data_IF_579873343901
#
_entry.id   IF_579873343901
#
_cell.length_a   1.000
_cell.length_b   1.000
_cell.length_c   1.000
_cell.angle_alpha   90.00
_cell.angle_beta   90.00
_cell.angle_gamma   90.00
#
_symmetry.space_group_name_H-M   'P 1'
#
loop_
_entity.id
_entity.type
_entity.pdbx_description
1 polymer ?
#
# COMPACT_ATOMS: atom_id res chain seq x y z
N UNK A 1 4.77 17.10 15.47
CA UNK A 1 4.97 15.82 15.33
C UNK A 1 4.86 15.65 14.10
N UNK A 2 6.04 14.86 13.40
CA UNK A 2 6.53 15.12 11.70
C UNK A 2 5.65 14.01 11.63
N UNK A 3 4.38 14.52 10.26
CA UNK A 3 4.00 13.93 9.30
C UNK A 3 4.01 12.06 8.89
N UNK A 4 3.36 11.22 8.92
CA UNK A 4 3.87 10.20 8.33
C UNK A 4 3.94 9.96 6.70
N UNK A 5 5.17 10.04 6.37
CA UNK A 5 5.41 9.89 4.53
C UNK A 5 4.48 8.56 4.17
N UNK A 6 3.90 8.61 3.15
CA UNK A 6 2.50 7.46 2.96
C UNK A 6 3.18 7.96 0.98
N UNK A 7 3.39 6.14 0.71
CA UNK A 7 3.01 5.97 -0.78
C UNK A 7 1.94 4.96 -1.07
N UNK A 8 1.33 5.36 -2.16
CA UNK A 8 0.60 3.52 -2.61
C UNK A 8 0.75 3.20 -3.44
N UNK A 9 0.80 2.20 -3.93
CA UNK A 9 0.79 0.76 -4.66
C UNK A 9 -0.17 0.25 -5.42
N UNK A 10 -0.95 0.39 -6.25
CA UNK A 10 -1.82 0.04 -7.12
C UNK A 10 -2.95 0.70 -6.90
N UNK A 11 -3.44 1.50 -8.78
CA UNK A 11 -4.20 2.82 -8.08
C UNK A 11 -5.57 2.34 -8.69
N UNK A 12 -6.19 1.15 -8.84
CA UNK A 12 -7.50 0.64 -8.79
C UNK A 12 -8.30 1.49 -8.20
N UNK A 13 -9.77 1.26 -8.16
CA UNK A 13 -10.68 1.74 -7.30
C UNK A 13 -10.36 1.90 -5.59
N UNK A 14 -9.88 0.84 -5.36
CA UNK A 14 -9.55 0.94 -3.41
C UNK A 14 -8.20 1.94 -3.16
N UNK A 15 -7.00 1.85 -4.24
CA UNK A 15 -6.27 2.16 -4.22
C UNK A 15 -6.27 3.68 -4.11
N UNK A 16 -7.21 4.04 -5.25
CA UNK A 16 -7.31 5.93 -5.42
C UNK A 16 -8.18 6.30 -4.11
N UNK A 17 -8.96 5.55 -3.62
CA UNK A 17 -9.39 5.35 -2.15
C UNK A 17 -8.62 5.86 -1.23
N UNK A 18 -7.52 5.26 -0.91
CA UNK A 18 -6.39 4.95 0.02
C UNK A 18 -5.59 6.30 -0.56
N UNK A 19 -5.12 6.38 -1.40
CA UNK A 19 -4.70 8.13 -1.48
C UNK A 19 -5.31 8.94 -1.80
N UNK A 20 -6.52 9.16 -1.28
CA UNK A 20 -7.40 10.38 -1.45
C UNK A 20 -7.27 10.28 0.40
N UNK A 21 -7.69 9.64 1.11
CA UNK A 21 -7.77 9.55 2.49
C UNK A 21 -6.29 10.00 3.04
N UNK A 22 -5.49 9.41 2.71
CA UNK A 22 -3.99 9.87 3.17
C UNK A 22 -3.90 11.28 2.55
N UNK A 23 -4.12 11.39 1.52
CA UNK A 23 -4.36 13.10 1.29
C UNK A 23 -5.15 14.29 2.28
N UNK A 24 -5.63 13.45 2.24
CA UNK A 24 -7.09 14.89 3.45
C UNK A 24 -6.78 14.63 4.67
N UNK A 25 -5.95 13.49 5.65
CA UNK A 25 -5.58 12.62 6.69
C UNK A 25 -4.21 13.97 7.34
N UNK A 26 -4.39 14.65 8.55
CA UNK A 26 -3.60 15.56 9.13
C UNK A 26 -2.26 14.78 9.00
N UNK A 27 -2.33 14.18 9.58
CA UNK A 27 -1.17 12.77 10.05
C UNK A 27 -0.48 12.29 8.96
N UNK A 28 -0.58 12.57 7.76
CA UNK A 28 0.02 11.48 6.64
C UNK A 28 0.52 13.19 5.45
N UNK A 29 1.57 12.55 4.75
CA UNK A 29 1.93 13.21 3.80
C UNK A 29 1.60 12.42 2.84
N UNK A 30 0.97 12.17 1.54
CA UNK A 30 1.11 11.69 0.69
C UNK A 30 2.00 12.05 -0.17
N UNK A 31 3.16 10.89 -0.39
CA UNK A 31 4.30 11.80 -0.97
C UNK A 31 4.33 10.94 -2.73
N UNK A 32 3.52 9.79 -2.79
CA UNK A 32 3.78 9.81 -4.35
C UNK A 32 2.62 8.42 -4.46
N UNK A 33 2.41 7.69 -6.05
CA UNK A 33 2.02 6.64 -6.20
C UNK A 33 2.49 5.93 -7.86
N UNK A 34 1.72 4.75 -7.09
CA UNK A 34 2.44 3.59 -8.08
C UNK A 34 1.40 3.02 -8.59
N UNK A 35 1.18 2.63 -10.10
CA UNK A 35 0.69 1.31 -10.71
C UNK A 35 1.47 1.38 -11.92
N UNK A 36 1.69 -0.34 -12.24
CA UNK A 36 2.04 -0.82 -13.33
C UNK A 36 1.53 -0.59 -14.49
N UNK A 37 0.27 0.19 -14.33
CA UNK A 37 -0.37 0.54 -15.87
C UNK A 37 -0.59 1.71 -15.88
N UNK A 38 0.66 2.18 -16.95
CA UNK A 38 1.34 3.89 -17.12
C UNK A 38 -0.02 4.59 -16.89
N UNK A 39 -0.73 4.49 -17.27
CA UNK A 39 -1.95 5.77 -17.76
C UNK A 39 -3.04 5.46 -16.34
N UNK A 40 -2.51 4.68 -15.12
CA UNK A 40 -3.27 4.70 -14.18
C UNK A 40 -2.44 5.57 -12.85
N UNK A 41 -1.15 5.53 -13.14
CA UNK A 41 -0.36 5.63 -12.53
C UNK A 41 -0.02 7.71 -13.04
N UNK A 42 -0.05 7.76 -13.92
CA UNK A 42 0.13 9.39 -14.72
C UNK A 42 -1.67 9.92 -13.92
N UNK A 43 -2.46 9.41 -13.97
CA UNK A 43 -3.87 9.71 -14.34
C UNK A 43 -3.83 10.46 -12.76
N UNK A 44 -3.75 8.96 -11.93
CA UNK A 44 -3.92 9.93 -10.27
C UNK A 44 -2.89 10.25 -9.71
N UNK A 45 -0.91 10.32 -10.81
CA UNK A 45 -0.16 11.67 -9.88
C UNK A 45 -0.75 13.14 -10.84
N UNK A 46 -1.50 12.86 -11.58
CA UNK A 46 -2.45 14.13 -12.01
C UNK A 46 -3.27 15.07 -11.41
N UNK A 47 -3.86 13.93 -10.96
CA UNK A 47 -5.18 14.29 -10.51
C UNK A 47 -5.18 14.33 -8.64
N UNK A 48 -3.30 14.33 -8.20
CA UNK A 48 -3.45 14.31 -6.71
C UNK A 48 -2.30 15.28 -6.70
N UNK A 49 -1.41 15.64 -7.66
CA UNK A 49 -0.68 16.29 -8.02
C UNK A 49 1.24 15.93 -7.51
N UNK A 50 0.56 15.31 -7.75
CA UNK A 50 2.27 14.31 -7.16
C UNK A 50 2.92 13.61 -7.74
N UNK A 51 4.26 13.09 -7.18
CA UNK A 51 4.80 12.48 -8.44
C UNK A 51 4.78 10.84 -8.87
N UNK A 52 4.60 10.53 -9.49
CA UNK A 52 3.94 8.95 -9.70
C UNK A 52 4.71 8.01 -10.42
N UNK A 53 5.05 6.91 -10.72
CA UNK A 53 6.08 5.58 -10.73
C UNK A 53 4.95 4.86 -11.64
N UNK A 54 5.65 3.83 -12.33
CA UNK A 54 5.11 2.63 -13.06
C UNK A 54 5.89 1.51 -12.60
N UNK A 55 6.83 1.57 -12.01
CA UNK A 55 7.71 0.47 -10.87
C UNK A 55 8.11 0.83 -9.46
N UNK A 56 7.58 0.28 -8.57
CA UNK A 56 7.88 0.17 -7.11
C UNK A 56 8.92 0.36 -6.90
N UNK A 57 9.75 -0.17 -7.07
CA UNK A 57 11.20 -0.18 -6.51
C UNK A 57 11.79 0.85 -6.41
N UNK A 58 11.55 1.40 -8.08
CA UNK A 58 12.14 2.98 -7.96
C UNK A 58 11.29 3.88 -7.24
N UNK A 59 9.88 3.90 -7.16
CA UNK A 59 9.21 5.30 -6.34
C UNK A 59 9.82 4.60 -4.83
N UNK A 60 10.13 3.83 -4.26
CA UNK A 60 10.70 3.33 -2.76
C UNK A 60 12.02 4.10 -2.61
N UNK A 61 12.82 3.75 -3.73
CA UNK A 61 14.09 4.30 -3.49
C UNK A 61 14.07 5.43 -3.38
N UNK A 62 13.40 6.43 -4.75
CA UNK A 62 13.55 7.70 -4.92
C UNK A 62 12.83 8.35 -3.53
N UNK A 63 11.81 8.01 -2.87
CA UNK A 63 10.64 8.88 -1.66
C UNK A 63 11.47 8.58 -0.48
N UNK A 64 11.33 7.46 -0.55
CA UNK A 64 11.65 7.00 1.20
C UNK A 64 10.51 7.17 1.56
N UNK A 65 10.06 6.44 2.11
CA UNK A 65 8.29 6.53 2.67
C UNK A 65 8.38 5.86 4.09
N UNK A 66 7.75 6.31 5.02
CA UNK A 66 7.36 5.45 6.18
C UNK A 66 6.85 4.40 6.31
N UNK A 67 5.40 5.08 5.31
CA UNK A 67 4.58 3.83 5.02
C UNK A 67 4.04 3.59 3.86
N UNK A 68 4.11 2.38 3.33
CA UNK A 68 3.39 1.92 2.24
C UNK A 68 2.17 0.83 1.92
N UNK A 69 1.00 1.74 1.54
CA UNK A 69 -0.12 0.98 1.23
C UNK A 69 -0.43 -0.04 -0.34
N UNK A 70 -0.49 -1.12 0.04
CA UNK A 70 -0.35 -2.19 -1.06
C UNK A 70 -1.61 -2.56 -1.18
N UNK A 71 -2.74 -1.75 -2.06
CA UNK A 71 -3.72 -1.67 -2.65
C UNK A 71 -3.67 -2.48 -4.26
N UNK A 72 -2.66 -3.29 -4.42
CA UNK A 72 -3.17 -4.20 -6.29
C UNK A 72 -4.10 -4.85 -6.00
N UNK A 73 -4.42 -5.66 -7.17
CA UNK A 73 -5.80 -6.49 -7.16
C UNK A 73 -4.77 -7.75 -6.60
N UNK A 74 -5.78 -8.02 -6.15
CA UNK A 74 -5.74 -10.03 -5.67
C UNK A 74 -5.52 -10.73 -6.83
N UNK A 75 -5.16 -11.81 -6.51
CA UNK A 75 -4.86 -13.36 -7.64
C UNK A 75 -6.01 -12.91 -8.82
N UNK A 76 -7.06 -12.86 -8.32
CA UNK A 76 -8.65 -12.86 -8.91
C UNK A 76 -8.74 -11.77 -9.89
N UNK A 77 -7.23 -10.88 -10.39
CA UNK A 77 -7.10 -9.58 -11.08
C UNK A 77 -5.58 -9.60 -11.75
N UNK A 78 -5.19 -10.97 -11.66
CA UNK A 78 -4.01 -11.28 -12.30
C UNK A 78 -3.02 -10.59 -11.39
N UNK A 79 -2.84 -10.09 -10.45
CA UNK A 79 -1.98 -9.81 -9.38
C UNK A 79 -1.74 -10.43 -8.11
N UNK A 80 -0.99 -10.08 -7.30
CA UNK A 80 -0.57 -10.48 -6.37
C UNK A 80 -0.19 -8.95 -5.12
N UNK A 81 -0.31 -9.47 -3.69
CA UNK A 81 0.08 -8.35 -2.69
C UNK A 81 1.54 -8.99 -2.62
N UNK A 82 2.19 -9.80 -2.54
CA UNK A 82 3.34 -10.52 -2.25
C UNK A 82 4.82 -10.00 -3.16
N UNK A 83 4.66 -9.72 -4.08
CA UNK A 83 6.11 -8.41 -4.56
C UNK A 83 5.90 -6.87 -3.64
N UNK A 84 4.61 -6.77 -4.22
CA UNK A 84 4.98 -4.92 -3.62
C UNK A 84 5.05 -4.99 -2.21
N UNK A 85 4.74 -5.87 -1.33
CA UNK A 85 4.89 -5.81 0.09
C UNK A 85 6.25 -6.07 0.44
N UNK A 86 6.87 -7.58 0.19
CA UNK A 86 8.06 -7.35 0.18
C UNK A 86 9.15 -6.37 -0.52
N UNK A 87 8.69 -5.82 -1.73
CA UNK A 87 9.57 -4.64 -1.72
C UNK A 87 9.48 -3.55 -0.86
N UNK A 88 8.52 -2.70 -0.36
CA UNK A 88 8.18 -1.76 0.63
C UNK A 88 8.91 -2.37 1.50
N UNK A 89 8.71 -3.73 2.34
CA UNK A 89 9.41 -4.60 3.66
C UNK A 89 10.83 -4.10 3.56
N UNK A 90 11.32 -4.50 2.43
CA UNK A 90 12.56 -4.36 2.06
C UNK A 90 13.78 -2.92 2.21
N UNK A 91 13.01 -1.89 1.68
CA UNK A 91 12.92 -0.59 2.10
C UNK A 91 12.66 0.03 2.98
N UNK A 92 12.44 -0.39 3.57
CA UNK A 92 11.75 -0.16 5.10
C UNK A 92 10.81 0.08 6.10
N UNK A 93 10.02 0.31 4.60
CA UNK A 93 8.43 0.76 5.22
C UNK A 93 7.77 -0.02 6.00
N UNK A 94 7.22 0.46 6.85
CA UNK A 94 5.72 0.01 7.80
C UNK A 94 4.79 -0.28 6.30
N UNK A 95 4.14 -1.07 6.02
CA UNK A 95 3.18 -1.49 5.43
C UNK A 95 1.66 -2.00 5.64
N UNK A 96 0.27 -1.19 5.10
CA UNK A 96 -0.87 -1.16 5.34
C UNK A 96 -1.30 -2.05 3.66
N UNK A 97 -1.34 -3.38 3.71
CA UNK A 97 -1.86 -4.65 3.00
C UNK A 97 -3.51 -4.55 2.44
N UNK A 98 -4.10 -4.72 1.62
CA UNK A 98 -5.68 -5.03 1.17
C UNK A 98 -5.57 -6.60 1.21
N UNK A 99 -6.61 -6.64 1.49
CA UNK A 99 -7.07 -8.40 1.77
C UNK A 99 -7.07 -8.93 0.48
N UNK A 100 -7.16 -10.19 0.40
CA UNK A 100 -6.38 -11.09 1.46
C UNK A 100 -4.90 -10.90 1.35
N UNK A 101 -3.78 -11.58 2.59
CA UNK A 101 -2.80 -11.34 2.14
C UNK A 101 -2.01 -12.03 1.74
N UNK A 102 -2.31 -13.37 0.92
CA UNK A 102 -2.09 -14.07 -0.15
C UNK A 102 -3.24 -14.88 -0.21
N UNK A 103 -2.97 -15.65 -1.32
CA UNK A 103 -3.96 -16.53 -1.73
C UNK A 103 -3.08 -18.17 -1.57
N UNK A 104 -1.97 -17.93 -1.17
CA UNK A 104 -0.72 -18.79 -0.80
C UNK A 104 -0.73 -18.97 0.24
N UNK A 105 -0.73 -19.67 1.58
CA UNK A 105 -0.05 -19.40 3.40
C UNK A 105 1.01 -19.42 2.76
N UNK A 106 2.19 -19.97 2.48
CA UNK A 106 3.02 -20.02 3.19
C UNK A 106 3.90 -18.26 2.34
N UNK A 107 3.26 -17.77 1.38
CA UNK A 107 3.65 -16.42 1.22
C UNK A 107 3.08 -15.34 2.16
N UNK A 108 1.91 -15.85 3.01
CA UNK A 108 1.44 -14.84 3.97
C UNK A 108 2.48 -15.16 5.00
N UNK A 109 2.94 -16.38 5.41
CA UNK A 109 3.87 -16.72 6.25
C UNK A 109 5.18 -15.90 6.17
N UNK A 110 5.48 -15.97 4.96
CA UNK A 110 6.74 -15.31 4.64
C UNK A 110 6.67 -13.94 4.71
N UNK A 111 5.79 -13.16 4.25
CA UNK A 111 5.18 -12.08 4.30
C UNK A 111 5.69 -11.15 5.86
N UNK A 112 4.67 -12.29 6.90
CA UNK A 112 4.78 -11.67 7.69
C UNK A 112 6.08 -12.29 8.98
N UNK A 113 6.53 -12.80 8.03
CA UNK A 113 7.94 -13.63 8.95
C UNK A 113 9.12 -12.36 8.62
N UNK A 114 9.37 -11.94 7.77
CA UNK A 114 9.99 -10.49 6.57
C UNK A 114 9.46 -9.34 7.24
N UNK A 115 8.43 -9.11 7.62
CA UNK A 115 8.27 -7.99 8.29
C UNK A 115 9.12 -7.82 10.08
N UNK A 116 8.39 -8.79 9.97
CA UNK A 116 9.22 -9.28 12.15
C UNK A 116 10.89 -8.99 11.70
N UNK A 117 11.20 -9.70 10.92
CA UNK A 117 12.98 -9.75 10.46
C UNK A 117 13.48 -8.07 10.13
N UNK A 118 12.53 -7.33 9.35
CA UNK A 118 12.68 -6.26 9.31
C UNK A 118 12.41 -4.95 10.18
N UNK A 119 11.92 -5.27 11.79
CA UNK A 119 11.37 -4.45 12.54
C UNK A 119 10.43 -3.67 11.92
N UNK A 120 9.54 -4.04 11.10
CA UNK A 120 8.01 -3.15 10.47
C UNK A 120 6.91 -3.56 10.90
N UNK A 121 6.06 -2.82 10.89
CA UNK A 121 4.90 -2.81 11.40
C UNK A 121 4.01 -3.42 9.86
N UNK A 122 3.33 -5.00 9.91
CA UNK A 122 2.56 -5.17 8.81
C UNK A 122 1.25 -5.25 8.84
N UNK A 123 0.37 -4.14 8.42
CA UNK A 123 -1.38 -4.29 8.66
C UNK A 123 -2.03 -4.76 7.51
N UNK A 124 -3.33 -5.39 7.87
CA UNK A 124 -4.35 -5.90 6.65
C UNK A 124 -5.20 -5.25 6.65
N UNK A 125 -5.96 -4.34 5.82
CA UNK A 125 -6.89 -3.26 5.76
C UNK A 125 -8.21 -4.37 5.71
N UNK A 126 -8.88 -4.78 7.04
CA UNK A 126 -9.85 -5.65 7.19
C UNK A 126 -11.22 -4.57 7.48
N UNK A 127 -11.51 -3.87 6.80
CA UNK A 127 -12.19 -2.84 6.84
C UNK A 127 -13.84 -3.15 7.24
N UNK A 128 -14.25 -3.97 7.10
CA UNK A 128 -15.66 -5.02 7.37
C UNK A 128 -15.52 -4.46 9.08
N UNK A 129 -14.49 -5.08 9.37
CA UNK A 129 -14.31 -4.90 10.93
C UNK A 129 -15.13 -3.87 11.70
N UNK A 130 -14.63 -2.98 11.05
CA UNK A 130 -14.72 -1.01 11.54
C UNK A 130 -16.27 -1.10 11.74
N UNK A 131 -17.03 -2.00 10.46
CA UNK A 131 -18.83 -1.45 10.58
C UNK A 131 -19.46 -1.38 11.67
N UNK A 132 -20.43 -0.78 11.70
CA UNK A 132 -21.50 -0.95 12.99
C UNK A 132 -22.24 -2.15 13.39
N UNK A 133 -22.28 -3.04 12.17
CA UNK A 133 -22.96 -4.44 12.84
C UNK A 133 -21.68 -5.55 13.22
N UNK A 134 -20.25 -4.87 12.71
CA UNK A 134 -18.99 -5.69 13.33
C UNK A 134 -18.73 -5.59 14.98
N UNK A 135 -19.27 -4.79 14.86
CA UNK A 135 -18.79 -3.58 16.77
C UNK A 135 -19.99 -3.75 17.57
N UNK A 136 -21.01 -4.77 17.43
CA UNK A 136 -22.21 -5.13 18.19
C UNK A 136 -21.88 -6.70 18.04
N UNK A 137 -21.60 -7.78 17.08
CA UNK A 137 -21.01 -9.07 17.13
C UNK A 137 -19.97 -8.94 18.17
#
# INVERSE_FOLDING_TARGET
MNMLRVCVIGLGNIGNLHADIYKADPLAELVGVCDKIPERAERAGQRLGMPHFTDAKTMLLSLQPDLCSIATGGFEYSSDHYEPTMQALDAGCHVLGEKPISNDIRLAEEMVAFARHKNRCYAINLNHRFTPAARIA
#
